data_IF_382025085804
#
_entry.id   IF_382025085804
#
_cell.length_a   1.000
_cell.length_b   1.000
_cell.length_c   1.000
_cell.angle_alpha   90.00
_cell.angle_beta   90.00
_cell.angle_gamma   90.00
#
_symmetry.space_group_name_H-M   'P 1'
#
loop_
_entity.id
_entity.type
_entity.pdbx_description
1 polymer ?
#
# COMPACT_ATOMS: atom_id res chain seq x y z
N UNK A 1 -22.14 -87.42 23.08
CA UNK A 1 -21.01 -88.52 23.53
C UNK A 1 -20.47 -88.69 21.64
N UNK A 2 -19.82 -88.27 21.05
CA UNK A 2 -19.43 -88.23 19.53
C UNK A 2 -18.33 -87.54 18.86
N UNK A 3 -17.61 -88.29 19.28
CA UNK A 3 -15.66 -88.28 18.60
C UNK A 3 -15.43 -88.45 17.33
N UNK A 4 -14.65 -87.02 16.63
CA UNK A 4 -13.73 -86.91 15.89
C UNK A 4 -12.30 -86.40 16.58
N UNK A 5 -11.85 -87.17 16.76
CA UNK A 5 -10.14 -86.79 16.97
C UNK A 5 -9.24 -86.37 15.55
N UNK A 6 -9.03 -85.26 14.98
CA UNK A 6 -7.89 -84.88 14.25
C UNK A 6 -6.68 -84.80 14.27
N UNK A 7 -5.51 -85.06 14.11
CA UNK A 7 -4.45 -85.24 14.23
C UNK A 7 -4.04 -84.24 12.90
N UNK A 8 -3.41 -82.60 13.79
CA UNK A 8 -3.19 -81.97 13.13
C UNK A 8 -1.19 -82.58 13.21
N UNK A 9 -0.42 -83.11 12.29
CA UNK A 9 0.80 -83.28 11.86
C UNK A 9 1.75 -81.74 11.51
N UNK A 10 2.22 -81.09 12.44
CA UNK A 10 3.01 -80.06 12.13
C UNK A 10 4.39 -80.34 11.06
N UNK A 11 4.06 -79.51 9.84
CA UNK A 11 5.24 -79.25 8.75
C UNK A 11 6.42 -78.84 9.05
N UNK A 12 7.14 -79.70 9.39
CA UNK A 12 8.57 -79.07 9.82
C UNK A 12 9.18 -77.70 8.89
N UNK A 13 9.10 -76.68 9.17
CA UNK A 13 9.89 -75.38 8.67
C UNK A 13 11.28 -75.33 9.48
N UNK A 14 12.37 -75.43 8.74
CA UNK A 14 13.64 -74.92 9.58
C UNK A 14 13.06 -72.99 9.41
N UNK A 15 13.18 -72.52 10.94
CA UNK A 15 12.73 -71.48 11.22
C UNK A 15 14.46 -70.71 12.08
N UNK A 16 15.42 -70.37 10.85
CA UNK A 16 15.94 -69.99 10.50
C UNK A 16 15.65 -68.30 11.61
N UNK A 17 16.43 -68.15 12.48
CA UNK A 17 15.89 -67.46 13.66
C UNK A 17 16.90 -65.87 13.23
N UNK A 18 16.63 -64.85 12.62
CA UNK A 18 16.99 -63.86 11.98
C UNK A 18 18.25 -63.58 13.25
N UNK A 19 19.79 -63.39 12.88
CA UNK A 19 20.69 -63.36 13.68
C UNK A 19 20.35 -62.14 15.06
N UNK A 20 20.13 -61.09 14.68
CA UNK A 20 19.47 -59.89 15.39
C UNK A 20 18.49 -60.04 16.64
N UNK A 21 18.23 -61.20 16.71
CA UNK A 21 17.29 -61.79 17.59
C UNK A 21 17.96 -63.01 18.70
N UNK A 22 19.18 -63.27 17.89
CA UNK A 22 20.09 -64.39 19.07
C UNK A 22 20.32 -63.97 20.28
N UNK A 23 20.53 -62.67 20.57
CA UNK A 23 21.18 -62.34 22.11
C UNK A 23 19.84 -62.35 23.22
N UNK A 24 18.55 -62.43 22.66
CA UNK A 24 17.29 -62.40 23.52
C UNK A 24 17.41 -64.09 24.25
N UNK A 25 17.60 -65.00 23.57
CA UNK A 25 17.77 -66.34 23.89
C UNK A 25 19.06 -66.95 24.66
N UNK A 26 19.98 -66.08 24.94
CA UNK A 26 20.96 -66.32 25.43
C UNK A 26 20.94 -66.70 27.06
N UNK A 27 20.58 -67.85 27.75
CA UNK A 27 20.69 -67.87 29.38
C UNK A 27 21.97 -67.68 29.52
N UNK A 28 22.74 -66.85 30.55
CA UNK A 28 24.31 -66.60 30.73
C UNK A 28 24.33 -67.95 32.01
N UNK A 29 25.68 -68.65 31.43
CA UNK A 29 26.08 -70.07 32.20
C UNK A 29 27.60 -68.89 33.08
N UNK A 30 27.48 -69.34 34.53
CA UNK A 30 28.35 -68.79 35.60
C UNK A 30 29.57 -69.13 35.15
N UNK A 31 30.66 -68.49 34.66
CA UNK A 31 31.90 -68.32 34.72
C UNK A 31 32.54 -67.96 35.90
N UNK A 32 33.76 -68.71 36.28
CA UNK A 32 34.17 -68.73 37.48
C UNK A 32 35.11 -67.35 37.24
N UNK A 33 35.16 -66.26 37.93
CA UNK A 33 36.24 -65.10 37.84
C UNK A 33 37.49 -66.06 37.86
N UNK A 34 38.68 -65.55 37.04
CA UNK A 34 39.88 -65.77 37.35
C UNK A 34 40.63 -64.36 36.67
N UNK A 35 41.48 -63.61 37.64
CA UNK A 35 42.53 -62.84 36.91
C UNK A 35 41.88 -61.20 36.24
N UNK A 36 42.48 -60.51 37.65
CA UNK A 36 42.30 -59.27 37.22
C UNK A 36 43.85 -59.02 36.39
N UNK A 37 43.47 -58.79 34.98
CA UNK A 37 44.19 -57.29 34.40
C UNK A 37 43.99 -56.40 33.92
N UNK A 38 44.10 -55.16 35.06
CA UNK A 38 44.10 -53.85 34.82
C UNK A 38 45.33 -53.45 33.87
N UNK A 39 44.89 -53.63 32.17
CA UNK A 39 45.16 -52.10 31.66
C UNK A 39 44.60 -51.28 31.57
N UNK A 40 44.57 -50.47 32.18
CA UNK A 40 44.18 -49.08 32.64
C UNK A 40 44.30 -48.07 30.77
N UNK A 41 44.05 -47.83 30.27
CA UNK A 41 43.92 -46.99 28.96
C UNK A 41 42.99 -45.68 29.08
N UNK A 42 43.39 -45.56 30.52
CA UNK A 42 43.50 -43.68 30.97
C UNK A 42 44.16 -43.02 30.19
N UNK A 43 43.91 -43.03 28.43
CA UNK A 43 44.33 -41.57 27.80
C UNK A 43 43.40 -40.79 28.42
N UNK A 44 44.19 -40.05 29.41
CA UNK A 44 43.63 -38.50 29.89
C UNK A 44 43.75 -37.39 28.37
N UNK A 45 42.84 -37.92 27.72
CA UNK A 45 43.11 -36.67 26.63
C UNK A 45 42.58 -35.68 27.22
N UNK A 46 43.24 -34.20 27.71
CA UNK A 46 43.18 -32.94 27.87
C UNK A 46 42.31 -32.16 26.91
N UNK A 47 41.07 -33.23 26.77
CA UNK A 47 39.98 -32.38 25.96
C UNK A 47 39.42 -31.22 26.59
N UNK A 48 40.10 -30.06 26.16
CA UNK A 48 39.26 -28.73 26.41
C UNK A 48 37.67 -28.62 25.86
N UNK A 49 37.08 -28.56 27.59
CA UNK A 49 35.43 -28.16 27.10
C UNK A 49 34.93 -27.34 25.97
N UNK A 50 34.52 -28.32 25.24
CA UNK A 50 33.88 -27.80 23.71
C UNK A 50 32.69 -26.89 24.29
N UNK A 51 33.15 -26.27 23.84
CA UNK A 51 32.22 -24.71 23.67
C UNK A 51 31.32 -24.97 22.80
N UNK A 52 29.89 -25.27 23.35
CA UNK A 52 28.37 -24.91 22.71
C UNK A 52 28.88 -24.11 21.32
N UNK A 53 28.33 -24.78 20.23
CA UNK A 53 28.53 -24.35 18.73
C UNK A 53 27.81 -23.07 18.23
N UNK A 54 26.28 -23.63 19.40
CA UNK A 54 25.27 -23.32 18.95
C UNK A 54 24.77 -21.80 19.98
N UNK A 55 25.22 -20.67 19.73
CA UNK A 55 25.02 -19.85 20.18
C UNK A 55 23.82 -18.91 20.88
N UNK A 56 22.48 -19.62 20.05
CA UNK A 56 20.48 -19.10 20.66
C UNK A 56 20.63 -20.82 21.03
N UNK A 57 21.00 -21.75 21.33
CA UNK A 57 20.35 -22.79 21.81
C UNK A 57 19.69 -22.22 23.17
N UNK A 58 18.18 -22.61 23.52
CA UNK A 58 17.04 -22.30 24.36
C UNK A 58 16.90 -20.89 24.29
N UNK A 59 17.01 -20.04 23.16
CA UNK A 59 16.83 -18.97 22.98
C UNK A 59 15.70 -18.49 22.05
N UNK A 60 14.23 -18.07 22.76
CA UNK A 60 13.39 -17.56 21.84
C UNK A 60 12.89 -16.70 22.31
N UNK A 61 12.38 -14.92 21.15
CA UNK A 61 11.44 -14.26 21.94
C UNK A 61 10.37 -14.18 22.07
N UNK A 62 9.79 -15.30 20.94
CA UNK A 62 8.32 -15.61 21.26
C UNK A 62 7.71 -16.32 22.79
N UNK A 63 8.72 -17.20 23.19
CA UNK A 63 8.64 -17.85 24.08
C UNK A 63 9.11 -17.09 25.31
N UNK A 64 9.72 -16.26 25.28
CA UNK A 64 10.13 -14.87 26.71
C UNK A 64 11.36 -16.08 27.18
N UNK A 65 11.57 -16.87 26.54
CA UNK A 65 13.11 -17.48 27.30
C UNK A 65 14.28 -16.67 28.12
N UNK A 66 14.35 -15.69 27.51
CA UNK A 66 15.38 -14.54 28.28
C UNK A 66 16.87 -15.09 27.38
N UNK A 67 17.89 -14.48 27.25
CA UNK A 67 19.21 -14.53 26.52
C UNK A 67 19.95 -15.55 27.17
N UNK A 68 20.70 -16.31 26.69
CA UNK A 68 21.66 -17.44 27.02
C UNK A 68 22.56 -16.90 28.31
N UNK A 69 23.34 -15.57 27.88
CA UNK A 69 24.77 -15.11 28.95
C UNK A 69 23.95 -13.64 29.59
N UNK A 70 24.29 -13.80 31.08
CA UNK A 70 23.68 -12.48 31.68
C UNK A 70 24.32 -11.32 32.22
N UNK A 71 25.09 -10.82 31.15
CA UNK A 71 26.40 -10.12 31.06
C UNK A 71 25.17 -8.59 31.29
N UNK A 72 25.84 -8.42 32.76
CA UNK A 72 25.65 -6.87 33.44
C UNK A 72 24.04 -6.34 33.49
N UNK A 73 23.97 -6.49 32.13
CA UNK A 73 22.47 -5.26 31.74
C UNK A 73 21.73 -5.81 32.45
N UNK A 74 21.11 -7.12 33.05
CA UNK A 74 19.99 -7.68 33.34
C UNK A 74 20.20 -7.44 34.64
N UNK A 75 20.76 -6.78 35.54
CA UNK A 75 20.44 -6.15 37.08
C UNK A 75 19.74 -4.61 36.80
N UNK A 76 19.36 -4.22 35.79
CA UNK A 76 18.50 -2.87 35.66
C UNK A 76 17.56 -3.25 35.04
N UNK A 77 16.39 -2.92 35.46
CA UNK A 77 15.35 -2.68 35.00
C UNK A 77 15.02 -2.44 34.05
N UNK A 78 14.55 -2.90 32.34
CA UNK A 78 14.50 -2.22 31.24
C UNK A 78 13.69 -0.99 31.30
N UNK A 79 14.21 -0.27 30.64
CA UNK A 79 13.92 1.48 30.26
C UNK A 79 12.29 0.59 29.31
N UNK A 80 11.20 1.95 30.25
CA UNK A 80 9.72 1.88 29.43
C UNK A 80 9.56 2.61 28.82
N UNK A 81 9.63 2.55 27.54
CA UNK A 81 9.39 3.78 26.36
C UNK A 81 7.91 4.30 26.16
N UNK A 82 7.91 5.20 26.38
CA UNK A 82 6.33 5.91 26.44
C UNK A 82 6.12 4.97 24.63
N UNK A 83 4.16 4.31 24.65
CA UNK A 83 3.89 3.92 24.12
C UNK A 83 2.92 4.93 23.17
N UNK A 84 2.96 4.60 21.47
CA UNK A 84 2.79 4.95 20.52
C UNK A 84 1.25 6.02 21.02
N UNK A 85 0.34 5.80 21.38
CA UNK A 85 -1.18 6.52 21.55
C UNK A 85 -0.61 6.98 22.72
N UNK A 86 0.24 7.58 23.00
CA UNK A 86 0.45 8.55 24.61
C UNK A 86 1.81 9.40 23.49
N UNK A 87 2.17 9.20 22.55
CA UNK A 87 3.34 10.16 22.04
C UNK A 87 2.17 11.11 21.34
N UNK A 88 2.77 12.13 21.64
CA UNK A 88 2.35 13.66 21.05
C UNK A 88 2.60 13.56 19.88
N UNK A 89 2.25 14.91 19.25
CA UNK A 89 2.83 15.63 17.93
C UNK A 89 4.20 15.34 18.02
N UNK A 90 5.35 14.68 16.55
CA UNK A 90 6.58 14.60 17.01
C UNK A 90 7.09 16.40 17.34
N UNK A 91 8.00 16.57 17.45
CA UNK A 91 8.74 18.33 17.85
C UNK A 91 9.20 18.49 16.09
N UNK A 92 9.30 18.03 15.10
CA UNK A 92 9.31 17.86 14.11
C UNK A 92 8.48 18.50 13.25
N UNK A 93 7.18 17.99 13.71
CA UNK A 93 5.95 18.76 13.21
C UNK A 93 5.51 19.73 13.64
N UNK A 94 6.16 20.53 14.55
CA UNK A 94 5.63 21.99 15.29
C UNK A 94 5.78 22.74 14.49
N UNK A 95 4.50 23.72 14.24
CA UNK A 95 4.46 24.67 12.42
C UNK A 95 4.14 23.98 11.55
N UNK A 96 3.57 22.43 11.06
CA UNK A 96 3.11 22.34 9.53
C UNK A 96 1.91 22.55 9.38
N UNK A 97 1.36 23.74 9.75
CA UNK A 97 0.07 24.37 10.11
C UNK A 97 -0.39 24.46 8.52
N UNK A 98 0.71 25.27 7.49
CA UNK A 98 0.45 25.77 6.20
C UNK A 98 1.34 24.65 5.57
N UNK A 99 0.82 23.36 5.63
CA UNK A 99 1.16 22.26 4.94
C UNK A 99 0.02 22.45 4.02
N UNK A 100 0.14 21.95 2.39
CA UNK A 100 -0.28 21.70 1.21
C UNK A 100 -1.46 20.54 1.07
N UNK A 101 -0.93 19.60 2.50
CA UNK A 101 -1.57 18.28 2.23
C UNK A 101 -2.84 18.49 3.09
N UNK A 102 -3.28 19.81 3.65
CA UNK A 102 -4.05 20.25 4.32
C UNK A 102 -5.30 20.69 3.38
N UNK A 103 -4.93 21.13 2.21
CA UNK A 103 -5.64 20.81 0.98
C UNK A 103 -6.55 19.53 1.00
N UNK A 104 -6.32 18.48 1.48
CA UNK A 104 -7.18 17.06 0.90
C UNK A 104 -8.32 17.35 2.10
N UNK A 105 -8.13 18.31 2.82
CA UNK A 105 -9.43 18.23 4.30
C UNK A 105 -10.12 19.20 4.42
N UNK A 106 -11.21 19.74 5.11
CA UNK A 106 -12.03 20.71 5.35
C UNK A 106 -11.25 21.53 6.05
N UNK A 107 -12.02 22.74 5.99
CA UNK A 107 -11.24 24.29 6.92
C UNK A 107 -11.12 23.76 8.10
N UNK A 108 -12.34 22.90 8.60
CA UNK A 108 -11.98 22.43 10.23
C UNK A 108 -10.98 21.33 10.21
N UNK A 109 -10.17 20.94 9.57
CA UNK A 109 -8.99 19.66 9.32
C UNK A 109 -9.34 18.66 9.74
N UNK A 110 -10.69 17.62 9.37
CA UNK A 110 -11.27 16.68 9.89
C UNK A 110 -10.88 15.67 8.86
N UNK A 111 -11.05 14.84 9.38
CA UNK A 111 -10.63 13.24 8.23
C UNK A 111 -11.93 13.01 7.43
N UNK A 112 -13.04 13.14 8.29
CA UNK A 112 -14.41 13.39 7.53
C UNK A 112 -15.43 13.99 8.26
N UNK A 113 -16.48 13.57 7.53
CA UNK A 113 -17.63 15.05 7.86
C UNK A 113 -19.07 14.27 8.18
N UNK A 114 -19.69 15.09 9.05
CA UNK A 114 -21.36 14.10 8.98
C UNK A 114 -21.78 14.27 7.85
N UNK A 115 -22.93 13.29 7.76
CA UNK A 115 -23.70 12.98 6.63
C UNK A 115 -24.36 14.57 6.51
N UNK A 116 -24.72 15.18 7.35
CA UNK A 116 -25.93 16.11 7.04
C UNK A 116 -24.59 17.36 6.57
N UNK A 117 -23.88 17.53 6.91
CA UNK A 117 -22.39 18.60 6.25
C UNK A 117 -22.39 17.89 5.07
N UNK A 118 -21.84 16.89 4.79
CA UNK A 118 -21.65 16.27 3.25
C UNK A 118 -22.76 16.73 2.41
N UNK A 119 -24.19 16.40 2.64
CA UNK A 119 -25.30 16.55 2.03
C UNK A 119 -25.53 18.04 1.68
N UNK A 120 -25.11 18.95 2.45
CA UNK A 120 -25.20 20.51 2.44
C UNK A 120 -24.05 20.85 1.12
N UNK A 121 -24.88 20.72 0.22
CA UNK A 121 -23.98 21.19 -1.33
C UNK A 121 -25.46 21.70 -1.84
N UNK A 122 -24.57 22.62 -3.17
CA UNK A 122 -25.52 23.17 -4.04
C UNK A 122 -26.12 22.50 -5.29
N UNK A 123 -26.43 22.74 -6.34
CA UNK A 123 -26.84 21.91 -7.42
C UNK A 123 -25.22 22.29 -8.43
N UNK A 124 -25.33 21.76 -9.02
CA UNK A 124 -24.07 21.87 -9.77
C UNK A 124 -24.68 23.26 -11.18
N UNK A 125 -23.74 23.49 -11.91
CA UNK A 125 -23.03 24.51 -12.63
C UNK A 125 -24.27 24.29 -14.05
N UNK A 126 -25.04 24.92 -14.73
CA UNK A 126 -26.00 24.64 -16.00
C UNK A 126 -24.61 25.13 -17.20
N UNK A 127 -25.01 24.28 -18.72
CA UNK A 127 -24.14 24.91 -19.44
C UNK A 127 -24.26 26.48 -19.89
N UNK A 128 -25.46 26.81 -19.88
CA UNK A 128 -26.02 28.52 -20.06
C UNK A 128 -25.06 29.33 -19.16
N UNK A 129 -25.06 28.97 -17.82
CA UNK A 129 -24.41 29.76 -17.16
C UNK A 129 -22.77 29.59 -17.33
N UNK A 130 -22.29 28.89 -17.27
CA UNK A 130 -20.88 28.34 -17.74
C UNK A 130 -20.67 29.26 -19.08
N UNK A 131 -21.12 29.25 -19.95
CA UNK A 131 -21.41 29.92 -21.32
C UNK A 131 -20.72 31.07 -21.81
N UNK A 132 -21.06 31.81 -20.47
CA UNK A 132 -20.95 33.23 -20.53
C UNK A 132 -19.01 33.85 -19.78
N UNK A 133 -18.90 32.51 -19.31
CA UNK A 133 -17.47 32.85 -18.46
C UNK A 133 -16.48 32.88 -19.60
N UNK A 134 -15.43 33.50 -19.14
CA UNK A 134 -14.07 33.79 -19.76
C UNK A 134 -13.40 32.17 -19.45
N UNK A 135 -12.67 32.22 -20.38
CA UNK A 135 -11.39 30.73 -20.57
C UNK A 135 -10.91 30.51 -19.65
N UNK A 136 -10.43 31.65 -18.44
CA UNK A 136 -9.62 31.79 -17.22
C UNK A 136 -10.35 31.69 -16.45
N UNK A 137 -11.37 32.05 -16.15
CA UNK A 137 -12.60 31.62 -15.17
C UNK A 137 -13.20 30.41 -14.95
N UNK A 138 -13.19 29.40 -16.21
CA UNK A 138 -13.45 28.28 -16.56
C UNK A 138 -12.45 27.20 -16.16
N UNK A 139 -11.39 27.62 -16.40
CA UNK A 139 -10.11 27.34 -15.94
C UNK A 139 -9.94 26.99 -14.60
N UNK A 140 -9.78 28.33 -13.65
CA UNK A 140 -9.92 27.98 -12.70
C UNK A 140 -10.99 27.67 -11.67
N UNK A 141 -11.96 27.72 -12.32
CA UNK A 141 -12.89 26.62 -11.44
C UNK A 141 -13.42 25.24 -11.47
N UNK A 142 -12.30 24.89 -12.83
CA UNK A 142 -12.60 23.16 -13.03
C UNK A 142 -11.28 22.57 -12.21
N UNK A 143 -10.71 23.40 -11.96
CA UNK A 143 -9.48 23.39 -10.74
C UNK A 143 -9.67 23.37 -9.44
N UNK A 144 -10.59 24.28 -9.14
CA UNK A 144 -11.50 23.77 -7.49
C UNK A 144 -12.28 23.14 -7.37
N UNK A 145 -13.17 22.77 -8.28
CA UNK A 145 -13.42 21.16 -8.81
C UNK A 145 -13.00 19.56 -8.57
N UNK A 146 -11.62 19.62 -9.44
CA UNK A 146 -10.75 18.77 -9.55
C UNK A 146 -10.28 18.76 -7.53
N UNK A 147 -10.08 19.63 -7.16
CA UNK A 147 -9.33 20.06 -5.52
C UNK A 147 -10.69 19.53 -4.90
N UNK A 148 -12.00 19.95 -4.75
CA UNK A 148 -13.10 19.34 -4.15
C UNK A 148 -13.49 17.66 -4.18
N UNK A 149 -12.99 17.27 -5.61
CA UNK A 149 -13.63 15.71 -6.13
C UNK A 149 -12.46 15.59 -5.05
N UNK A 150 -10.78 15.55 -5.07
CA UNK A 150 -10.14 15.06 -4.17
C UNK A 150 -10.26 15.07 -2.81
N UNK A 151 -10.92 15.94 -2.28
CA UNK A 151 -11.58 16.25 -0.82
C UNK A 151 -12.51 14.87 -0.51
N UNK A 152 -13.81 15.12 -1.48
CA UNK A 152 -14.31 14.12 -1.07
C UNK A 152 -14.05 12.52 -1.39
N UNK A 153 -13.37 11.98 -2.30
CA UNK A 153 -13.11 11.22 -2.30
C UNK A 153 -12.05 10.67 -1.49
N UNK A 154 -11.31 11.61 -0.40
CA UNK A 154 -10.19 10.65 0.94
C UNK A 154 -11.55 11.10 1.58
N UNK A 155 -12.66 11.69 1.95
CA UNK A 155 -13.18 11.31 2.78
C UNK A 155 -13.44 9.94 2.78
N UNK A 156 -14.63 9.81 1.43
CA UNK A 156 -15.15 8.38 1.46
C UNK A 156 -14.33 6.95 1.73
N UNK A 157 -12.47 7.82 1.03
CA UNK A 157 -11.73 6.21 1.56
C UNK A 157 -11.37 6.27 2.68
N UNK A 158 -11.63 7.02 3.56
CA UNK A 158 -11.31 6.84 5.16
C UNK A 158 -12.62 6.42 5.50
N UNK A 159 -13.98 6.83 5.37
CA UNK A 159 -15.11 6.09 5.77
C UNK A 159 -15.33 4.45 5.24
N UNK A 160 -14.70 4.09 4.48
CA UNK A 160 -14.57 2.81 4.22
C UNK A 160 -13.40 1.90 4.61
N UNK A 161 -12.74 2.72 5.48
CA UNK A 161 -11.37 2.34 6.24
C UNK A 161 -11.90 2.25 7.96
N UNK A 162 -12.60 3.18 8.07
CA UNK A 162 -12.74 3.15 9.52
C UNK A 162 -14.03 2.37 9.19
N UNK A 163 -15.16 2.27 8.32
CA UNK A 163 -16.23 1.38 8.19
C UNK A 163 -17.11 2.18 9.15
N UNK A 164 -17.29 3.73 9.00
CA UNK A 164 -18.25 4.09 9.97
C UNK A 164 -19.95 4.24 9.63
N UNK A 165 -20.09 3.43 8.67
CA UNK A 165 -21.32 3.19 8.16
C UNK A 165 -22.29 4.02 6.80
N UNK A 166 -23.10 5.19 7.76
CA UNK A 166 -24.00 5.98 6.81
C UNK A 166 -22.85 7.21 6.18
N UNK A 167 -23.42 7.77 5.05
CA UNK A 167 -22.82 8.80 4.58
C UNK A 167 -22.29 8.89 3.20
N UNK A 168 -22.27 7.51 2.50
CA UNK A 168 -21.87 6.59 1.28
C UNK A 168 -22.67 7.58 0.03
N UNK A 169 -24.17 7.56 0.08
CA UNK A 169 -24.38 8.31 -1.00
C UNK A 169 -24.60 10.02 -1.08
N UNK A 170 -24.53 10.51 0.34
CA UNK A 170 -24.44 11.49 0.38
C UNK A 170 -22.81 12.07 -0.63
N UNK A 171 -21.82 11.46 -0.24
CA UNK A 171 -20.45 11.85 -1.12
C UNK A 171 -20.85 10.94 -2.54
N UNK A 172 -21.54 10.60 -2.58
CA UNK A 172 -21.52 10.13 -4.46
C UNK A 172 -22.44 10.80 -5.27
N UNK A 173 -23.33 11.51 -4.54
CA UNK A 173 -24.17 12.74 -5.05
C UNK A 173 -23.34 13.79 -5.30
N UNK A 174 -22.66 14.10 -4.06
CA UNK A 174 -21.86 15.45 -4.20
C UNK A 174 -20.69 14.88 -5.56
N UNK A 175 -20.18 13.87 -5.23
CA UNK A 175 -19.25 13.62 -6.53
C UNK A 175 -19.69 13.61 -8.19
N UNK A 176 -21.02 13.60 -8.38
CA UNK A 176 -21.25 13.38 -9.34
C UNK A 176 -21.56 14.69 -9.46
N UNK A 177 -22.36 15.59 -9.23
CA UNK A 177 -22.66 17.28 -8.97
C UNK A 177 -21.59 17.42 -9.63
N UNK A 178 -20.32 18.09 -8.85
CA UNK A 178 -18.83 18.10 -9.62
C UNK A 178 -18.44 17.38 -10.74
N UNK A 179 -18.81 16.31 -10.92
CA UNK A 179 -18.29 15.75 -12.20
C UNK A 179 -19.17 16.15 -13.40
N UNK A 180 -20.46 16.35 -13.16
CA UNK A 180 -21.26 17.22 -14.30
C UNK A 180 -20.77 18.51 -14.53
N UNK A 181 -20.35 19.35 -13.38
CA UNK A 181 -19.91 20.79 -13.42
C UNK A 181 -18.64 20.39 -14.41
N UNK A 182 -17.46 19.37 -14.15
CA UNK A 182 -16.71 19.15 -14.97
C UNK A 182 -16.89 18.89 -16.66
N UNK A 183 -18.17 17.83 -17.06
CA UNK A 183 -18.21 18.28 -17.93
C UNK A 183 -19.10 18.74 -18.98
N UNK A 184 -19.44 20.14 -18.24
CA UNK A 184 -21.04 21.13 -19.11
C UNK A 184 -19.52 21.97 -19.33
N UNK A 185 -18.60 21.95 -18.47
CA UNK A 185 -17.01 22.84 -19.09
C UNK A 185 -16.05 22.56 -19.84
N UNK A 186 -16.20 20.84 -20.19
CA UNK A 186 -15.49 20.46 -21.48
C UNK A 186 -16.57 21.11 -22.54
N UNK A 187 -17.53 20.86 -22.49
CA UNK A 187 -18.63 21.04 -23.49
C UNK A 187 -19.03 22.23 -23.91
N UNK A 188 -18.41 23.04 -23.04
CA UNK A 188 -18.73 24.66 -23.32
C UNK A 188 -17.22 25.25 -23.93
N UNK A 189 -15.92 24.20 -23.49
CA UNK A 189 -14.70 24.50 -24.76
C UNK A 189 -14.89 24.12 -25.97
N UNK A 190 -15.44 23.18 -25.97
CA UNK A 190 -15.70 22.30 -27.26
C UNK A 190 -16.35 23.49 -28.17
N UNK A 191 -17.67 23.14 -27.90
CA UNK A 191 -18.98 24.41 -28.16
C UNK A 191 -17.79 25.65 -28.92
N UNK A 192 -16.89 26.16 -28.08
CA UNK A 192 -16.48 27.37 -28.52
C UNK A 192 -15.60 26.97 -29.64
N UNK A 193 -14.75 26.33 -29.47
CA UNK A 193 -13.74 25.80 -30.49
C UNK A 193 -14.22 25.45 -31.75
N UNK A 194 -15.71 24.52 -31.77
CA UNK A 194 -16.29 24.55 -33.25
C UNK A 194 -17.06 25.76 -33.83
N UNK A 195 -17.48 26.70 -33.00
CA UNK A 195 -17.77 27.70 -33.48
C UNK A 195 -16.88 28.85 -34.05
N UNK A 196 -15.53 28.72 -33.41
CA UNK A 196 -14.43 29.59 -34.11
C UNK A 196 -14.16 29.45 -35.37
N UNK A 197 -14.09 27.43 -35.17
CA UNK A 197 -13.59 27.02 -36.72
C UNK A 197 -14.83 27.04 -37.76
N UNK A 198 -16.33 27.03 -37.13
CA UNK A 198 -17.19 27.04 -38.21
C UNK A 198 -17.19 29.28 -38.32
N UNK A 199 -17.41 29.17 -38.12
CA UNK A 199 -16.73 31.11 -38.24
C UNK A 199 -15.54 31.20 -39.33
N UNK A 200 -14.63 30.70 -39.03
CA UNK A 200 -12.83 30.74 -39.69
C UNK A 200 -13.25 30.07 -41.13
N UNK A 201 -13.87 29.11 -41.13
CA UNK A 201 -14.69 28.42 -42.45
C UNK A 201 -15.58 28.81 -43.44
N UNK A 202 -16.74 30.15 -42.63
CA UNK A 202 -17.22 30.80 -43.44
C UNK A 202 -16.84 32.26 -43.91
N UNK A 203 -15.47 32.23 -43.42
CA UNK A 203 -14.88 33.99 -43.90
C UNK A 203 -13.57 33.15 -44.25
N UNK A 204 -13.93 32.00 -45.05
CA UNK A 204 -12.68 32.01 -46.05
C UNK A 204 -13.35 31.64 -47.39
N UNK A 205 -15.06 32.39 -47.29
CA UNK A 205 -16.08 32.34 -48.36
C UNK A 205 -15.63 33.22 -48.83
N UNK A 206 -15.81 33.68 -50.00
CA UNK A 206 -15.16 35.24 -51.06
C UNK A 206 -16.38 36.27 -50.75
N UNK A 207 -18.05 35.36 -50.12
CA UNK A 207 -19.06 36.35 -50.26
C UNK A 207 -19.14 37.14 -48.88
N UNK A 208 -18.50 36.24 -48.07
CA UNK A 208 -19.15 36.82 -46.71
C UNK A 208 -17.66 37.63 -46.34
N UNK A 209 -16.19 37.86 -46.74
CA UNK A 209 -15.15 38.51 -47.16
C UNK A 209 -15.57 39.64 -47.72
N UNK A 210 -16.40 39.87 -48.91
CA UNK A 210 -16.99 41.10 -49.25
C UNK A 210 -17.67 41.79 -48.37
N UNK A 211 -18.48 41.17 -48.27
CA UNK A 211 -19.48 41.93 -47.09
C UNK A 211 -18.75 42.40 -45.32
N UNK A 212 -17.87 41.94 -44.98
CA UNK A 212 -17.50 42.15 -43.76
C UNK A 212 -16.18 43.01 -44.84
N UNK A 213 -15.96 43.88 -45.81
CA UNK A 213 -15.02 44.04 -45.85
C UNK A 213 -15.38 45.44 -46.86
N UNK A 214 -16.58 46.28 -46.05
CA UNK A 214 -17.49 47.21 -46.97
C UNK A 214 -16.36 48.00 -47.04
N UNK A 215 -16.95 49.03 -48.28
CA UNK A 215 -15.59 49.72 -48.65
C UNK A 215 -14.78 51.07 -47.93
N UNK A 216 -14.23 50.80 -47.10
CA UNK A 216 -13.17 51.51 -46.10
C UNK A 216 -12.36 50.78 -45.42
N UNK A 217 -12.38 49.36 -44.89
CA UNK A 217 -11.47 48.64 -44.43
C UNK A 217 -10.26 47.90 -44.66
N UNK A 218 -9.62 48.45 -45.81
CA UNK A 218 -8.66 48.08 -45.73
C UNK A 218 -7.37 48.31 -44.82
N UNK A 219 -7.28 48.20 -43.50
CA UNK A 219 -5.62 48.19 -42.59
C UNK A 219 -5.99 46.78 -41.55
N UNK A 220 -5.05 46.47 -41.69
CA UNK A 220 -4.28 45.07 -40.76
C UNK A 220 -4.76 44.20 -39.78
N UNK A 221 -5.54 43.00 -41.03
CA UNK A 221 -5.57 41.58 -40.51
C UNK A 221 -4.28 40.73 -40.64
N UNK A 222 -2.60 41.59 -40.10
CA UNK A 222 -1.49 40.72 -40.19
C UNK A 222 -0.52 39.97 -39.00
N UNK A 223 -0.82 39.35 -39.27
CA UNK A 223 -0.24 37.74 -38.47
C UNK A 223 -0.32 37.54 -37.30
N UNK A 224 -1.44 37.09 -37.06
CA UNK A 224 -0.94 36.35 -35.41
C UNK A 224 -0.67 35.03 -35.64
N UNK A 225 0.81 34.68 -34.88
CA UNK A 225 1.75 33.91 -35.10
C UNK A 225 0.92 32.70 -35.32
N UNK A 226 1.06 31.47 -35.67
CA UNK A 226 1.08 30.38 -36.12
C UNK A 226 1.56 29.73 -35.01
N UNK A 227 1.23 28.79 -34.28
CA UNK A 227 2.01 28.28 -33.04
C UNK A 227 2.78 26.53 -33.91
N UNK A 228 3.63 27.15 -34.40
CA UNK A 228 4.41 26.15 -34.92
C UNK A 228 5.44 25.54 -33.46
N UNK A 229 4.45 24.49 -33.35
CA UNK A 229 5.75 23.52 -32.24
C UNK A 229 7.25 23.30 -32.84
N UNK A 230 8.05 24.16 -32.91
CA UNK A 230 9.14 23.76 -32.47
C UNK A 230 9.67 23.69 -31.15
N UNK A 231 9.99 21.98 -31.48
CA UNK A 231 10.94 21.55 -30.57
C UNK A 231 12.75 22.05 -30.27
N UNK A 232 12.80 22.18 -29.36
CA UNK A 232 13.97 22.66 -28.87
C UNK A 232 14.25 22.55 -27.31
N UNK A 233 14.78 21.30 -26.96
CA UNK A 233 15.57 20.82 -26.94
C UNK A 233 16.39 21.38 -25.55
N UNK A 234 16.15 20.50 -24.52
CA UNK A 234 17.61 20.29 -23.19
C UNK A 234 18.57 21.84 -22.43
N UNK A 235 17.48 21.78 -21.56
CA UNK A 235 18.60 23.10 -20.73
C UNK A 235 19.29 21.98 -19.60
N UNK A 236 20.26 22.10 -19.43
CA UNK A 236 21.02 21.30 -18.39
C UNK A 236 21.07 21.96 -16.93
N UNK A 237 21.11 21.07 -16.22
CA UNK A 237 20.91 21.46 -14.71
C UNK A 237 22.11 22.25 -14.30
N UNK A 238 21.51 23.81 -14.02
CA UNK A 238 22.77 24.50 -13.14
C UNK A 238 23.39 23.76 -11.93
N UNK A 239 24.48 23.72 -11.58
CA UNK A 239 24.93 23.30 -10.32
C UNK A 239 25.57 24.72 -9.13
N UNK A 240 24.59 24.55 -8.14
CA UNK A 240 25.10 25.28 -6.74
C UNK A 240 24.87 26.36 -6.41
N UNK A 241 24.74 26.46 -5.28
CA UNK A 241 25.85 26.26 -4.10
C UNK A 241 24.47 25.44 -2.70
#
# INVERSE_FOLDING_TARGET
MASLARSFTPASAPTSVPLFLAPAFSRPQPIAALASQSRSYAARLDRRPKKDKNKQRGVSAIRRTGPRSTRGLWQHPLPVPVARDHRTTAAEYAGSEDHGLWGFFDQKRQSMLPPDEESSHGRAWTYQELSVKSFEDLHKLYWVCVKEQNRALTREKERKRVRAGYGALESEERVDAIRETMTLIREVLADRQLSYDQAHLLLKQLEVTEILEGPGSQDNFEQLPSTEAEQDSQSPPAAAP
#
